data_IF_657251918888
#
_entry.id   IF_657251918888
#
_cell.length_a   1.000
_cell.length_b   1.000
_cell.length_c   1.000
_cell.angle_alpha   90.00
_cell.angle_beta   90.00
_cell.angle_gamma   90.00
#
_symmetry.space_group_name_H-M   'P 1'
#
loop_
_entity.id
_entity.type
_entity.pdbx_description
1 polymer ?
#
# COMPACT_ATOMS: atom_id res chain seq x y z
N UNK A 1 3.08 22.11 0.12
CA UNK A 1 3.67 21.33 1.01
C UNK A 1 4.07 20.10 0.32
N UNK A 2 4.98 19.59 0.62
CA UNK A 2 5.34 17.98 0.14
C UNK A 2 5.03 17.12 0.87
N UNK A 3 4.76 15.82 0.38
CA UNK A 3 4.14 14.83 0.90
C UNK A 3 5.15 14.18 2.20
N UNK A 4 4.47 13.67 3.64
CA UNK A 4 5.49 13.40 4.48
C UNK A 4 6.84 12.10 4.17
N UNK A 5 7.55 12.75 4.73
CA UNK A 5 8.73 11.79 4.03
C UNK A 5 9.14 12.00 2.66
N UNK A 6 9.03 12.74 1.54
CA UNK A 6 9.21 12.37 -0.12
C UNK A 6 10.92 12.23 -0.02
N UNK A 7 11.70 13.32 0.62
CA UNK A 7 13.23 13.07 0.49
C UNK A 7 13.63 11.32 0.74
N UNK A 8 13.39 10.93 1.78
CA UNK A 8 13.28 9.98 2.15
C UNK A 8 12.63 8.38 1.15
N UNK A 9 11.70 8.84 0.38
CA UNK A 9 11.41 8.15 -0.37
C UNK A 9 12.00 8.18 -1.23
N UNK A 10 12.39 9.13 -1.82
CA UNK A 10 13.38 9.63 -3.44
C UNK A 10 14.58 8.69 -2.66
N UNK A 11 15.27 8.65 -1.63
CA UNK A 11 16.64 7.58 -1.40
C UNK A 11 16.10 6.26 -1.27
N UNK A 12 15.10 5.66 -1.18
CA UNK A 12 14.86 4.13 -0.95
C UNK A 12 15.10 3.86 -2.74
N UNK A 13 14.86 5.04 -3.83
CA UNK A 13 14.59 4.36 -5.31
C UNK A 13 16.17 5.27 -6.03
N UNK A 14 16.24 4.50 -6.96
CA UNK A 14 17.13 4.75 -7.89
C UNK A 14 17.18 5.98 -8.69
N UNK A 15 15.23 6.24 -9.17
CA UNK A 15 14.65 6.87 -9.80
C UNK A 15 13.14 7.53 -9.72
N UNK A 16 13.05 8.45 -9.45
CA UNK A 16 11.47 9.52 -8.89
C UNK A 16 10.31 8.45 -9.70
N UNK A 17 10.65 8.14 -10.94
CA UNK A 17 10.00 7.53 -12.17
C UNK A 17 9.89 5.85 -11.01
N UNK A 18 10.57 5.33 -10.83
CA UNK A 18 10.26 3.97 -10.01
C UNK A 18 9.80 3.68 -8.44
N UNK A 19 10.04 5.06 -7.96
CA UNK A 19 9.50 5.48 -6.95
C UNK A 19 7.59 5.51 -6.99
N UNK A 20 7.10 6.01 -8.12
CA UNK A 20 5.43 6.39 -8.82
C UNK A 20 4.97 5.20 -8.82
N UNK A 21 6.06 4.48 -9.65
CA UNK A 21 5.67 2.71 -10.34
C UNK A 21 5.18 1.96 -9.13
N UNK A 22 6.00 2.22 -8.00
CA UNK A 22 6.08 1.05 -6.85
C UNK A 22 4.71 1.44 -5.84
N UNK A 23 4.66 2.99 -5.59
CA UNK A 23 3.90 3.21 -5.11
C UNK A 23 2.03 2.56 -5.29
N UNK A 24 2.31 3.24 -6.80
CA UNK A 24 1.17 3.14 -8.07
C UNK A 24 0.86 1.79 -7.69
N UNK A 25 1.55 0.67 -7.94
CA UNK A 25 1.54 -0.99 -7.75
C UNK A 25 0.91 -1.09 -6.43
N UNK A 26 1.85 -0.68 -5.31
CA UNK A 26 1.21 -1.23 -4.22
C UNK A 26 -0.33 -0.28 -3.61
N UNK A 27 -0.64 0.73 -3.90
CA UNK A 27 -1.70 1.25 -3.82
C UNK A 27 -2.78 0.71 -4.57
N UNK A 28 -2.89 -0.18 -5.83
CA UNK A 28 -3.21 -1.30 -6.38
C UNK A 28 -3.68 -2.13 -5.57
N UNK A 29 -2.69 -2.87 -4.82
CA UNK A 29 -2.53 -4.28 -3.91
C UNK A 29 -3.35 -3.79 -2.78
N UNK A 30 -3.21 -2.68 -2.42
CA UNK A 30 -4.33 -2.24 -1.05
C UNK A 30 -5.65 -2.17 -1.37
N UNK A 31 -6.11 -1.92 -2.41
CA UNK A 31 -7.58 -1.58 -2.71
C UNK A 31 -8.09 -3.37 -3.63
N UNK A 32 -7.40 -3.74 -4.16
CA UNK A 32 -7.44 -5.07 -4.39
C UNK A 32 -8.19 -6.00 -3.14
N UNK A 33 -6.93 -5.95 -1.91
CA UNK A 33 -7.68 -6.52 -0.55
C UNK A 33 -7.85 -5.77 0.55
N UNK A 34 -8.93 -4.93 0.47
CA UNK A 34 -9.80 -3.76 1.05
C UNK A 34 -8.63 -3.72 2.19
N UNK A 35 -7.49 -2.95 1.81
CA UNK A 35 -6.45 -3.13 2.79
C UNK A 35 -5.96 -3.99 4.06
N UNK A 36 -6.58 -4.79 3.47
CA UNK A 36 -6.30 -6.55 4.56
C UNK A 36 -5.13 -6.81 5.05
N UNK A 37 -4.20 -6.56 3.38
CA UNK A 37 -2.83 -6.63 3.44
C UNK A 37 -1.71 -5.63 3.33
N UNK A 38 -2.11 -4.59 4.50
CA UNK A 38 -1.43 -3.60 4.88
C UNK A 38 -0.27 -4.34 5.77
N UNK A 39 1.05 -3.57 5.35
CA UNK A 39 2.25 -4.27 6.49
C UNK A 39 2.11 -3.35 7.98
N UNK A 40 0.92 -2.21 8.03
CA UNK A 40 0.93 -1.08 8.79
C UNK A 40 0.07 -1.80 10.51
N UNK A 41 0.89 -1.39 11.79
CA UNK A 41 0.33 -1.57 13.01
C UNK A 41 -1.00 -0.43 13.38
N UNK A 42 -2.19 -0.74 13.65
CA UNK A 42 -3.11 0.04 14.16
C UNK A 42 -2.79 1.55 13.99
N UNK A 43 -1.85 1.74 14.92
CA UNK A 43 -1.32 2.98 15.28
C UNK A 43 -0.43 3.29 14.85
N UNK A 44 -0.21 3.01 13.30
CA UNK A 44 0.70 3.49 11.82
C UNK A 44 -0.30 4.19 11.03
N UNK A 45 -1.07 3.56 10.75
CA UNK A 45 -2.47 3.27 9.84
C UNK A 45 -2.99 5.08 9.95
N UNK A 46 -2.45 5.66 8.63
CA UNK A 46 -2.97 6.86 8.24
C UNK A 46 -4.65 6.82 8.07
N UNK A 47 -4.87 8.05 8.94
CA UNK A 47 -6.10 8.41 9.55
C UNK A 47 -6.66 9.85 8.61
N UNK A 48 -7.83 10.04 8.46
CA UNK A 48 -8.56 10.89 7.95
C UNK A 48 -9.65 11.39 9.26
N UNK A 49 -9.52 12.66 9.62
CA UNK A 49 -10.29 13.39 10.91
C UNK A 49 -11.25 13.61 10.32
N UNK A 50 -12.47 13.35 10.92
CA UNK A 50 -13.94 13.55 10.21
C UNK A 50 -14.46 14.35 11.29
N UNK A 51 -15.66 15.02 11.38
CA UNK A 51 -16.28 15.40 12.15
C UNK A 51 -17.12 14.45 13.46
N UNK A 52 -17.27 13.19 13.29
CA UNK A 52 -17.61 11.84 13.60
C UNK A 52 -16.24 11.28 14.06
N UNK A 53 -15.13 11.89 13.84
CA UNK A 53 -13.98 11.04 14.69
C UNK A 53 -12.98 10.78 13.47
N UNK A 54 -12.08 10.07 14.27
CA UNK A 54 -11.04 9.60 13.01
C UNK A 54 -11.75 8.18 12.87
N UNK A 55 -11.27 8.19 10.97
CA UNK A 55 -11.59 7.20 10.27
C UNK A 55 -10.10 6.76 9.28
N UNK A 56 -9.91 5.36 9.11
CA UNK A 56 -8.76 5.39 8.21
C UNK A 56 -9.05 5.64 6.70
N UNK A 57 -7.50 6.55 6.64
CA UNK A 57 -7.69 7.15 5.38
C UNK A 57 -8.24 6.31 4.24
N UNK A 58 -8.97 7.07 3.57
CA UNK A 58 -9.38 5.87 2.22
C UNK A 58 -8.46 6.11 1.07
N UNK A 59 -7.48 6.78 0.86
CA UNK A 59 -6.71 6.80 0.34
C UNK A 59 -5.71 6.12 -0.25
N UNK A 60 -6.22 5.12 -1.03
CA UNK A 60 -4.40 3.85 -1.19
C UNK A 60 -3.15 4.17 -1.16
N UNK A 61 -3.22 5.68 -1.48
CA UNK A 61 -1.72 6.04 -1.86
C UNK A 61 -0.82 6.55 -0.72
N UNK A 62 -1.37 7.10 0.22
CA UNK A 62 -0.96 7.40 1.50
C UNK A 62 -0.84 6.43 2.19
N UNK A 63 -1.23 5.25 2.66
CA UNK A 63 -0.88 4.31 3.05
C UNK A 63 0.38 3.36 2.14
N UNK A 64 0.26 3.77 0.82
CA UNK A 64 1.81 2.78 -0.09
C UNK A 64 2.83 3.63 0.49
N UNK A 65 2.92 4.65 0.62
CA UNK A 65 4.08 5.57 0.88
C UNK A 65 4.10 5.87 2.18
N UNK A 66 3.15 5.63 3.26
CA UNK A 66 3.87 5.22 4.69
C UNK A 66 4.11 4.03 4.71
N UNK A 67 3.37 2.96 4.38
CA UNK A 67 4.19 1.78 4.46
C UNK A 67 5.48 1.70 3.72
N UNK A 68 6.23 2.46 2.63
CA UNK A 68 7.26 2.35 2.08
C UNK A 68 8.47 2.78 2.99
N UNK A 69 7.75 3.84 3.85
CA UNK A 69 8.71 4.51 4.80
C UNK A 69 9.34 3.85 6.07
N UNK A 70 7.92 2.81 6.15
CA UNK A 70 8.81 1.31 7.45
C UNK A 70 9.80 0.68 6.58
N UNK A 71 10.33 0.40 5.66
CA UNK A 71 11.04 -0.39 4.98
C UNK A 71 10.41 -2.32 5.01
N UNK A 72 9.26 -2.91 5.25
CA UNK A 72 8.71 -3.46 5.25
C UNK A 72 8.82 -4.11 4.16
N UNK A 73 8.43 -3.28 2.90
CA UNK A 73 8.38 -3.38 1.34
C UNK A 73 9.26 -4.22 0.88
N UNK A 74 9.55 -5.34 0.17
CA UNK A 74 10.84 -5.58 -0.86
C UNK A 74 10.70 -4.85 -2.13
N UNK A 75 11.38 -4.06 -2.93
CA UNK A 75 11.41 -3.18 -4.23
C UNK A 75 12.44 -3.62 -5.00
N UNK A 76 12.31 -4.24 -5.94
CA UNK A 76 13.30 -4.63 -7.02
C UNK A 76 12.21 -5.40 -8.22
N UNK A 77 13.62 -6.15 -9.24
CA UNK A 77 13.06 -6.50 -10.26
C UNK A 77 13.43 -7.93 -10.41
N UNK A 78 12.09 -9.03 -11.34
CA UNK A 78 12.33 -10.13 -11.39
C UNK A 78 12.33 -10.75 -9.69
N UNK A 79 11.42 -10.24 -8.88
CA UNK A 79 11.42 -10.80 -7.31
C UNK A 79 10.25 -11.96 -7.05
N UNK A 80 9.47 -12.34 -7.69
CA UNK A 80 8.78 -12.91 -7.95
C UNK A 80 8.01 -12.89 -9.69
N UNK A 81 7.31 -14.58 -10.05
CA UNK A 81 6.22 -14.52 -11.24
C UNK A 81 5.29 -13.87 -10.77
N UNK A 82 4.73 -13.15 -12.08
CA UNK A 82 3.37 -12.41 -11.46
C UNK A 82 2.24 -13.02 -11.19
N UNK A 83 2.04 -14.14 -12.04
CA UNK A 83 1.03 -14.99 -11.81
C UNK A 83 1.15 -15.76 -10.42
N UNK A 84 2.33 -16.35 -10.00
CA UNK A 84 2.40 -16.78 -8.81
C UNK A 84 2.54 -15.61 -7.50
N UNK A 85 2.84 -14.67 -7.56
CA UNK A 85 2.31 -13.53 -6.39
C UNK A 85 0.53 -13.48 -6.42
N UNK A 86 0.31 -12.98 -7.71
CA UNK A 86 -1.36 -12.72 -7.75
C UNK A 86 -2.12 -13.84 -7.12
N UNK A 87 -1.82 -14.93 -7.34
CA UNK A 87 -2.74 -16.37 -6.21
C UNK A 87 -2.11 -16.74 -4.87
N UNK A 88 -0.89 -16.34 -4.79
CA UNK A 88 -0.51 -16.10 -3.16
C UNK A 88 -1.06 -14.97 -2.67
N UNK A 89 -1.47 -14.38 -3.30
CA UNK A 89 -1.96 -12.95 -2.30
C UNK A 89 -3.41 -13.58 -2.32
N UNK A 90 -3.88 -13.76 -3.21
CA UNK A 90 -5.44 -14.26 -3.26
C UNK A 90 -5.94 -15.29 -2.41
N UNK A 91 -4.82 -16.26 -1.74
CA UNK A 91 -5.45 -17.25 -0.86
C UNK A 91 -4.85 -17.09 0.48
N UNK A 92 -3.71 -15.65 0.89
CA UNK A 92 -3.76 -15.36 1.94
C UNK A 92 -4.47 -14.73 2.55
N UNK A 93 -5.16 -13.15 1.38
CA UNK A 93 -6.06 -12.07 1.55
C UNK A 93 -7.16 -12.85 0.83
N UNK A 94 -8.09 -13.63 1.37
CA UNK A 94 -9.61 -14.22 1.00
C UNK A 94 -10.28 -12.86 0.59
N UNK A 95 -10.76 -12.31 -0.90
CA UNK A 95 -12.08 -11.16 -0.81
C UNK A 95 -13.33 -11.56 -0.35
N UNK A 96 -13.75 -11.25 0.38
CA UNK A 96 -15.48 -11.07 0.79
C UNK A 96 -15.63 -10.88 -0.69
N UNK A 97 -16.41 -12.06 -1.19
CA UNK A 97 -17.28 -12.12 -2.80
C UNK A 97 -18.32 -11.18 -2.09
N UNK A 98 -18.61 -9.98 -3.00
CA UNK A 98 -20.39 -9.65 -2.07
C UNK A 98 -21.05 -10.75 -2.99
N UNK A 99 -21.75 -10.74 -2.12
CA UNK A 99 -22.80 -11.69 -2.18
C UNK A 99 -23.63 -10.62 -2.90
N UNK A 100 -23.69 -11.19 -4.16
CA UNK A 100 -24.95 -10.15 -4.84
C UNK A 100 -26.41 -10.80 -4.60
N UNK A 101 -26.96 -9.68 -4.13
CA UNK A 101 -28.11 -9.70 -3.67
C UNK A 101 -28.59 -8.83 -4.84
#
# INVERSE_FOLDING_TARGET
MAEPGIDKLLTLTDSKYRLTVVTAKRAQQLLRFNFKNTVLEVHEQPKMHTLEGDKPDPNPVTWAMQELLTGRLRVGENLFPEDRLSRAMEQLYPREVESAD
#
